data_IF_956555862485
#
_entry.id   IF_956555862485
#
_cell.length_a   1.000
_cell.length_b   1.000
_cell.length_c   1.000
_cell.angle_alpha   90.00
_cell.angle_beta   90.00
_cell.angle_gamma   90.00
#
_symmetry.space_group_name_H-M   'P 1'
#
loop_
_entity.id
_entity.type
_entity.pdbx_description
1 polymer ?
#
# COMPACT_ATOMS: atom_id res chain seq x y z
N UNK A 1 -9.29 22.39 6.56
CA UNK A 1 -8.98 21.03 7.15
C UNK A 1 -9.46 20.74 8.07
N UNK A 2 -10.53 19.81 8.19
CA UNK A 2 -11.10 19.17 9.71
C UNK A 2 -9.97 18.55 10.71
N UNK A 3 -9.85 19.17 11.81
CA UNK A 3 -8.80 18.60 12.93
C UNK A 3 -9.34 16.91 12.73
N UNK A 4 -8.25 16.06 13.66
CA UNK A 4 -9.01 14.49 14.04
C UNK A 4 -8.92 13.76 12.87
N UNK A 5 -8.48 14.33 11.17
CA UNK A 5 -8.71 13.66 10.07
C UNK A 5 -7.42 12.57 10.29
N UNK A 6 -7.41 11.13 9.96
CA UNK A 6 -6.24 10.72 9.60
C UNK A 6 -6.23 10.14 7.82
N UNK A 7 -5.22 9.94 7.66
CA UNK A 7 -5.08 9.59 6.11
C UNK A 7 -5.52 8.21 5.31
N UNK A 8 -6.20 8.04 4.98
CA UNK A 8 -6.65 6.53 4.02
C UNK A 8 -5.91 6.28 3.50
N UNK A 9 -6.05 4.60 3.60
CA UNK A 9 -5.15 3.86 2.59
C UNK A 9 -6.45 2.45 2.56
N UNK A 10 -6.45 2.64 0.92
CA UNK A 10 -7.01 1.72 0.51
C UNK A 10 -6.45 0.43 0.02
N UNK A 11 -6.80 -0.60 0.70
CA UNK A 11 -6.02 -2.04 0.69
C UNK A 11 -7.03 -3.17 -0.04
N UNK A 12 -6.51 -4.21 -0.76
CA UNK A 12 -5.20 -4.77 -0.62
C UNK A 12 -4.99 -4.59 -2.30
N UNK A 13 -4.25 -3.80 -2.67
CA UNK A 13 -4.20 -3.20 -4.30
C UNK A 13 -3.37 -4.56 -5.20
N UNK A 14 -4.31 -5.60 -6.01
CA UNK A 14 -5.14 -5.88 -6.35
C UNK A 14 -5.48 -7.02 -6.36
N UNK A 15 -6.96 -7.55 -6.85
CA UNK A 15 -7.64 -8.62 -7.13
C UNK A 15 -7.40 -9.89 -5.77
N UNK A 16 -6.86 -9.18 -4.75
CA UNK A 16 -6.89 -10.09 -3.76
C UNK A 16 -8.31 -11.03 -2.63
N UNK A 17 -9.03 -10.42 -3.68
CA UNK A 17 -10.67 -11.12 -3.60
C UNK A 17 -10.79 -12.79 -4.44
N UNK A 18 -9.76 -12.84 -5.29
CA UNK A 18 -9.66 -13.99 -5.92
C UNK A 18 -8.40 -14.60 -6.40
N UNK A 19 -7.85 -15.28 -5.09
CA UNK A 19 -6.73 -16.28 -5.52
C UNK A 19 -7.57 -17.89 -5.39
N UNK A 20 -6.85 -18.64 -6.05
CA UNK A 20 -6.86 -19.91 -6.35
C UNK A 20 -7.36 -20.51 -5.28
N UNK A 21 -8.40 -21.08 -5.50
CA UNK A 21 -8.97 -21.78 -4.49
C UNK A 21 -9.62 -21.52 -2.71
N UNK A 22 -9.54 -19.96 -3.68
CA UNK A 22 -10.04 -19.27 -2.01
C UNK A 22 -8.71 -19.02 -0.83
N UNK A 23 -7.42 -19.66 -1.36
CA UNK A 23 -6.08 -19.86 -0.33
C UNK A 23 -5.31 -18.41 -0.41
N UNK A 24 -5.19 -17.70 0.87
CA UNK A 24 -4.51 -16.47 1.00
C UNK A 24 -3.15 -16.80 -0.15
N UNK A 25 -2.57 -15.23 0.03
CA UNK A 25 -1.08 -15.28 -1.14
C UNK A 25 -1.15 -16.30 -2.14
N UNK A 26 -2.00 -16.67 -2.98
CA UNK A 26 -2.14 -17.64 -4.01
C UNK A 26 -2.10 -16.76 -5.15
N UNK A 27 -2.16 -17.56 -6.33
CA UNK A 27 -2.16 -16.49 -7.50
C UNK A 27 -3.69 -16.38 -7.92
N UNK A 28 -3.82 -15.18 -8.39
CA UNK A 28 -5.22 -14.62 -9.48
C UNK A 28 -4.54 -14.27 -10.81
N UNK A 29 -5.49 -15.35 -11.56
CA UNK A 29 -5.54 -15.41 -12.93
C UNK A 29 -6.66 -14.70 -13.55
N UNK A 30 -6.81 -13.94 -14.05
CA UNK A 30 -8.24 -12.90 -14.18
C UNK A 30 -7.95 -12.51 -15.60
N UNK A 31 -9.23 -11.97 -16.82
CA UNK A 31 -8.98 -11.81 -17.52
C UNK A 31 -8.84 -10.16 -17.42
N UNK A 32 -8.21 -9.38 -18.50
CA UNK A 32 -7.85 -8.05 -18.31
C UNK A 32 -9.46 -7.52 -17.92
N UNK A 33 -10.54 -7.84 -18.93
CA UNK A 33 -11.64 -7.38 -19.01
C UNK A 33 -11.91 -7.51 -17.78
N UNK A 34 -12.33 -9.07 -16.78
CA UNK A 34 -12.99 -9.44 -15.76
C UNK A 34 -11.86 -8.27 -14.38
N UNK A 35 -10.46 -8.52 -14.78
CA UNK A 35 -9.63 -7.57 -13.69
C UNK A 35 -10.70 -6.10 -13.90
N UNK A 36 -10.54 -5.68 -14.80
CA UNK A 36 -10.84 -4.26 -15.17
C UNK A 36 -12.65 -3.92 -14.45
N UNK A 37 -13.34 -4.65 -15.15
CA UNK A 37 -14.95 -4.51 -14.27
C UNK A 37 -14.94 -4.66 -13.16
N UNK A 38 -14.61 -6.26 -12.92
CA UNK A 38 -15.05 -6.19 -11.20
C UNK A 38 -14.10 -5.80 -10.00
N UNK A 39 -12.50 -5.42 -10.20
CA UNK A 39 -11.86 -5.07 -9.30
C UNK A 39 -11.17 -3.89 -9.02
N UNK A 40 -10.97 -3.37 -9.82
CA UNK A 40 -10.42 -2.08 -10.00
C UNK A 40 -11.59 -1.18 -9.92
N UNK A 41 -13.03 -0.95 -10.24
CA UNK A 41 -13.72 -0.04 -9.87
C UNK A 41 -13.69 0.57 -8.16
N UNK A 42 -13.74 -0.83 -7.37
CA UNK A 42 -13.76 -0.17 -6.06
C UNK A 42 -12.71 0.41 -5.94
N UNK A 43 -11.16 0.26 -6.27
CA UNK A 43 -10.05 1.13 -5.98
C UNK A 43 -10.49 2.53 -6.19
N UNK A 44 -10.56 2.98 -7.39
CA UNK A 44 -10.93 3.72 -8.57
C UNK A 44 -11.83 5.12 -7.46
N UNK A 45 -12.77 4.25 -6.86
CA UNK A 45 -13.77 5.25 -6.25
C UNK A 45 -13.35 5.57 -4.81
N UNK A 46 -12.26 4.67 -3.86
CA UNK A 46 -11.62 4.79 -3.14
C UNK A 46 -10.09 6.05 -3.56
N UNK A 47 -9.91 5.96 -4.71
CA UNK A 47 -8.83 7.03 -5.12
C UNK A 47 -9.65 8.42 -5.36
N UNK A 48 -11.30 8.51 -5.98
CA UNK A 48 -11.90 9.82 -6.25
C UNK A 48 -12.48 10.11 -4.98
N UNK A 49 -12.57 9.74 -3.97
CA UNK A 49 -12.84 9.89 -2.58
C UNK A 49 -11.79 10.59 -1.78
N UNK A 50 -10.63 10.32 -2.29
CA UNK A 50 -9.30 11.04 -1.91
C UNK A 50 -8.54 10.35 -0.86
N UNK A 51 -8.54 8.89 -0.73
CA UNK A 51 -7.62 8.11 -0.16
C UNK A 51 -6.28 8.43 -0.42
N UNK A 52 -5.35 8.39 0.49
CA UNK A 52 -3.72 9.32 0.28
C UNK A 52 -3.04 8.14 0.33
N UNK A 53 -3.45 7.03 0.69
CA UNK A 53 -2.26 5.87 0.37
C UNK A 53 -3.27 4.74 -0.25
N UNK A 54 -2.50 3.84 -0.63
CA UNK A 54 -2.35 2.19 -1.16
C UNK A 54 -2.02 1.23 -1.00
N UNK A 55 -2.26 0.36 -0.90
CA UNK A 55 -1.49 -0.62 -0.25
C UNK A 55 -1.53 -1.97 -1.05
N UNK A 56 0.01 -2.05 -1.42
CA UNK A 56 -0.05 -3.60 -2.25
C UNK A 56 -0.68 -4.91 -1.72
N UNK A 57 -1.17 -5.66 -2.98
CA UNK A 57 -1.50 -7.15 -2.17
C UNK A 57 -0.15 -8.20 -2.52
N UNK A 58 -0.55 -9.32 -1.93
CA UNK A 58 0.62 -10.27 -1.42
C UNK A 58 0.24 -11.37 -2.56
N UNK A 59 -0.89 -11.39 -3.18
CA UNK A 59 -1.29 -12.57 -4.61
C UNK A 59 -0.24 -11.82 -5.38
N UNK A 60 0.12 -13.10 -6.87
CA UNK A 60 0.50 -12.93 -7.64
C UNK A 60 -0.89 -12.35 -8.43
N UNK A 61 -0.84 -11.85 -9.62
CA UNK A 61 -1.16 -10.87 -10.74
C UNK A 61 -0.98 -11.48 -11.92
N UNK A 62 -1.75 -12.53 -12.77
CA UNK A 62 -1.13 -13.13 -13.77
C UNK A 62 0.41 -13.62 -13.83
N UNK A 63 0.61 -14.09 -13.01
CA UNK A 63 1.86 -14.62 -12.60
C UNK A 63 3.08 -13.65 -12.14
N UNK A 64 2.61 -12.45 -11.73
CA UNK A 64 3.65 -11.38 -11.07
C UNK A 64 2.98 -11.28 -10.20
N UNK A 65 4.07 -10.86 -9.06
CA UNK A 65 3.62 -10.90 -7.96
C UNK A 65 3.21 -9.03 -7.62
N UNK A 66 1.88 -8.69 -6.71
CA UNK A 66 1.25 -7.36 -6.96
C UNK A 66 2.65 -6.79 -6.42
N UNK A 67 3.08 -6.74 -5.49
CA UNK A 67 4.62 -5.97 -5.55
C UNK A 67 5.21 -4.85 -5.67
N UNK A 68 5.87 -6.68 -6.92
CA UNK A 68 6.92 -5.80 -7.39
C UNK A 68 6.31 -5.84 -9.43
N UNK A 69 5.00 -5.58 -9.06
CA UNK A 69 4.72 -5.67 -11.08
C UNK A 69 4.46 -4.13 -11.21
N UNK A 70 4.99 -3.59 -12.30
CA UNK A 70 5.43 -2.49 -12.33
C UNK A 70 3.94 -1.91 -13.50
N UNK A 71 3.39 -3.12 -14.70
CA UNK A 71 2.02 -2.72 -14.77
C UNK A 71 0.97 -2.31 -14.12
N UNK A 72 1.15 -3.14 -12.99
CA UNK A 72 -0.38 -2.88 -12.21
C UNK A 72 -0.14 -1.15 -11.10
N UNK A 73 1.38 -1.44 -10.96
CA UNK A 73 1.46 -0.22 -9.67
C UNK A 73 1.62 0.98 -10.52
N UNK A 74 2.62 1.00 -11.61
CA UNK A 74 2.86 2.37 -12.45
C UNK A 74 2.07 2.69 -13.42
N UNK A 75 1.67 1.68 -14.06
CA UNK A 75 0.67 1.85 -15.12
C UNK A 75 -1.39 1.58 -15.07
N UNK A 76 -1.30 1.03 -14.18
CA UNK A 76 -2.79 1.28 -14.50
C UNK A 76 -3.11 1.77 -12.98
N UNK A 77 -2.39 1.82 -12.00
CA UNK A 77 -2.95 2.40 -10.56
C UNK A 77 -2.05 4.06 -10.74
N UNK A 78 -1.20 4.36 -11.26
CA UNK A 78 -0.75 5.26 -11.11
C UNK A 78 -1.39 6.15 -12.70
N UNK A 79 -0.93 5.78 -13.60
CA UNK A 79 -1.04 6.38 -14.92
C UNK A 79 -2.95 6.31 -15.17
N UNK A 80 -3.49 5.15 -15.19
CA UNK A 80 -4.82 5.33 -15.94
C UNK A 80 -5.47 5.94 -14.52
N UNK A 81 -5.47 5.41 -13.27
CA UNK A 81 -6.41 5.37 -12.34
C UNK A 81 -5.94 6.68 -11.81
N UNK A 82 -4.71 7.60 -11.78
CA UNK A 82 -4.37 9.20 -11.50
C UNK A 82 -3.92 9.06 -10.11
N UNK A 83 -3.46 7.71 -9.36
CA UNK A 83 -3.20 8.01 -8.07
C UNK A 83 -1.67 8.17 -8.14
N UNK A 84 -1.86 9.54 -7.28
CA UNK A 84 -0.37 10.15 -7.02
C UNK A 84 -0.20 10.34 -5.34
N UNK A 85 -0.67 9.82 -5.06
CA UNK A 85 -0.74 9.36 -2.95
C UNK A 85 0.47 8.54 -3.33
N UNK A 86 0.65 7.76 -1.94
CA UNK A 86 2.01 7.05 -1.04
C UNK A 86 1.22 5.72 -0.97
N UNK A 87 2.23 4.70 -2.10
CA UNK A 87 2.17 3.02 -1.91
C UNK A 87 2.91 2.25 -1.10
N UNK A 88 2.35 1.64 -0.45
CA UNK A 88 3.48 0.96 0.97
C UNK A 88 2.69 -0.42 0.62
N UNK A 89 3.89 -1.31 0.52
CA UNK A 89 3.83 -2.66 0.54
C UNK A 89 2.82 -3.13 1.48
N UNK A 90 2.31 -4.62 1.56
CA UNK A 90 1.45 -4.97 2.85
C UNK A 90 2.78 -5.57 3.25
N UNK A 91 2.71 -5.99 4.72
CA UNK A 91 4.03 -6.71 5.48
C UNK A 91 4.80 -7.52 5.07
N UNK A 92 6.31 -7.66 5.14
CA UNK A 92 6.72 -8.25 3.79
C UNK A 92 6.69 -8.66 2.48
N UNK A 93 6.03 -8.10 2.30
CA UNK A 93 5.51 -8.10 0.50
C UNK A 93 6.51 -8.05 -0.25
N UNK A 94 7.91 -7.19 0.14
CA UNK A 94 9.20 -7.14 -0.72
C UNK A 94 9.53 -8.23 -0.45
N UNK A 95 9.89 -8.79 0.64
CA UNK A 95 10.30 -10.45 0.43
C UNK A 95 10.00 -11.42 0.08
N UNK A 96 8.94 -11.55 0.03
CA UNK A 96 8.45 -12.62 -0.84
C UNK A 96 7.78 -12.36 -2.07
N UNK A 97 8.48 -11.71 -2.93
CA UNK A 97 8.99 -11.72 -3.82
C UNK A 97 9.81 -13.21 -4.07
N UNK A 98 10.70 -13.35 -3.14
CA UNK A 98 11.44 -14.26 -3.57
C UNK A 98 10.88 -15.09 -3.45
N UNK A 99 10.08 -15.72 -2.22
CA UNK A 99 9.06 -16.98 -1.88
C UNK A 99 8.32 -17.23 -2.91
N UNK A 100 8.08 -16.16 -3.96
CA UNK A 100 7.39 -16.57 -4.95
C UNK A 100 7.93 -17.12 -6.44
N UNK A 101 9.17 -16.92 -5.69
CA UNK A 101 9.76 -17.10 -6.82
C UNK A 101 9.95 -16.41 -8.17
N UNK A 102 10.10 -15.14 -7.87
CA UNK A 102 9.67 -13.39 -8.80
C UNK A 102 11.74 -13.45 -8.62
N UNK A 103 11.86 -13.48 -7.54
CA UNK A 103 13.08 -12.77 -7.09
C UNK A 103 14.11 -13.56 -6.85
N UNK A 104 15.77 -13.59 -6.90
CA UNK A 104 16.69 -14.62 -6.54
C UNK A 104 16.79 -14.06 -4.41
N UNK A 105 16.92 -12.78 -4.23
CA UNK A 105 17.46 -12.82 -3.23
C UNK A 105 16.86 -10.98 -2.93
N UNK A 106 17.03 -10.59 -1.82
CA UNK A 106 16.85 -9.10 -1.14
C UNK A 106 17.55 -8.36 -2.26
N UNK A 107 18.65 -7.95 -2.96
CA UNK A 107 18.90 -7.18 -4.03
C UNK A 107 17.71 -7.01 -4.99
N UNK A 108 17.51 -8.12 -5.42
CA UNK A 108 17.02 -7.87 -6.67
C UNK A 108 15.20 -7.61 -6.09
N UNK A 109 14.86 -7.92 -4.83
CA UNK A 109 13.67 -7.59 -4.23
C UNK A 109 13.11 -6.19 -4.36
N UNK A 110 14.35 -5.97 -3.94
CA UNK A 110 14.51 -4.46 -3.67
C UNK A 110 14.38 -3.45 -4.91
N UNK A 111 15.20 -4.06 -6.21
CA UNK A 111 14.95 -3.09 -7.35
C UNK A 111 13.61 -3.71 -8.30
N UNK A 112 13.26 -4.65 -7.83
CA UNK A 112 11.70 -4.79 -8.86
C UNK A 112 10.38 -4.26 -8.06
N UNK A 113 10.70 -4.55 -6.74
CA UNK A 113 9.21 -3.17 -5.89
C UNK A 113 9.81 -1.53 -6.12
N UNK A 114 11.17 -0.89 -5.78
CA UNK A 114 11.32 0.16 -6.32
C UNK A 114 10.95 0.95 -7.92
N UNK A 115 10.92 -0.26 -9.19
CA UNK A 115 10.93 0.28 -10.24
C UNK A 115 9.37 -0.08 -10.41
N UNK A 116 8.35 -0.62 -9.66
CA UNK A 116 7.00 -1.05 -9.48
C UNK A 116 6.43 0.33 -9.14
N UNK A 117 7.30 0.93 -8.19
CA UNK A 117 7.02 2.11 -7.63
C UNK A 117 6.63 1.88 -6.09
N UNK A 118 6.93 0.94 -5.37
CA UNK A 118 6.44 0.85 -4.20
C UNK A 118 7.34 1.99 -3.53
N UNK A 119 6.55 2.82 -2.47
CA UNK A 119 7.11 4.31 -2.06
C UNK A 119 7.77 3.78 -0.55
N UNK A 120 6.94 2.76 0.30
CA UNK A 120 7.47 2.29 1.67
C UNK A 120 7.37 0.72 1.52
N UNK A 121 8.25 0.28 2.39
CA UNK A 121 8.96 -1.06 2.75
C UNK A 121 8.54 -1.55 4.09
N UNK A 122 7.13 -2.08 4.03
CA UNK A 122 6.51 -2.72 5.87
C UNK A 122 6.99 -3.48 6.15
N UNK A 123 8.35 -2.94 6.93
CA UNK A 123 9.13 -3.85 8.26
C UNK A 123 10.14 -4.59 7.62
N UNK A 124 9.98 -4.70 6.06
CA UNK A 124 11.30 -5.89 6.01
C UNK A 124 12.45 -5.24 6.50
N UNK A 125 13.01 -4.23 5.92
CA UNK A 125 14.35 -3.08 5.96
C UNK A 125 15.09 -3.75 4.80
N UNK A 126 14.10 -4.44 3.78
CA UNK A 126 15.03 -4.43 2.03
C UNK A 126 15.22 -3.18 1.67
N UNK A 127 14.31 -1.81 1.59
CA UNK A 127 15.68 -0.70 1.68
C UNK A 127 15.96 0.13 2.04
N UNK A 128 16.45 0.01 3.69
CA UNK A 128 17.23 0.73 4.08
C UNK A 128 18.79 -0.17 4.19
N UNK A 129 18.58 -1.54 4.02
CA UNK A 129 19.85 -2.43 3.69
C UNK A 129 20.40 -2.01 2.04
N UNK A 130 19.63 -1.77 1.15
CA UNK A 130 19.99 -2.36 -0.44
C UNK A 130 20.23 -1.02 -0.99
N UNK A 131 18.92 0.13 -0.65
CA UNK A 131 18.85 0.91 -2.37
C UNK A 131 20.15 1.74 -2.14
N UNK A 132 20.36 2.20 -1.07
CA UNK A 132 22.05 3.30 -1.24
C UNK A 132 22.83 2.56 -1.82
N UNK A 133 23.67 1.15 -1.90
CA UNK A 133 24.34 1.15 -3.12
C UNK A 133 23.90 0.84 -3.98
N UNK A 134 22.56 0.20 -4.19
CA UNK A 134 21.73 -0.03 -5.62
C UNK A 134 21.87 1.45 -6.18
N UNK A 135 21.60 2.28 -5.71
CA UNK A 135 21.94 3.74 -6.40
C UNK A 135 22.96 4.38 -6.87
N UNK A 136 24.33 3.82 -6.08
CA UNK A 136 25.94 3.97 -6.18
C UNK A 136 26.24 3.03 -7.05
N UNK A 137 25.98 1.70 -7.45
CA UNK A 137 26.12 1.21 -8.51
C UNK A 137 25.11 1.45 -9.66
N UNK A 138 24.64 2.69 -10.08
CA UNK A 138 23.41 2.81 -10.94
C UNK A 138 22.36 1.46 -11.40
N UNK A 139 22.24 0.71 -10.42
CA UNK A 139 20.83 -0.83 -10.46
C UNK A 139 19.71 0.10 -10.45
N UNK A 140 19.11 1.24 -9.97
CA UNK A 140 18.41 1.69 -8.97
C UNK A 140 18.54 3.31 -9.49
N UNK A 141 17.79 3.95 -10.09
CA UNK A 141 18.01 5.32 -10.54
C UNK A 141 17.06 6.08 -9.30
N UNK A 142 18.12 7.41 -8.60
CA UNK A 142 17.92 8.09 -7.74
C UNK A 142 16.91 8.68 -7.97
N UNK A 143 16.28 8.81 -8.97
CA UNK A 143 15.08 9.61 -9.45
C UNK A 143 13.60 8.68 -8.81
N UNK A 144 14.21 7.60 -9.34
CA UNK A 144 12.61 6.60 -8.29
C UNK A 144 12.92 6.45 -6.44
N UNK A 145 13.96 6.88 -6.30
CA UNK A 145 14.16 6.94 -4.30
C UNK A 145 13.58 8.44 -4.50
N UNK A 146 13.74 9.86 -5.10
CA UNK A 146 13.32 10.82 -5.05
C UNK A 146 11.84 11.47 -4.84
N UNK A 147 11.43 10.56 -6.09
CA UNK A 147 9.67 10.25 -6.34
C UNK A 147 8.86 9.91 -4.93
N UNK A 148 9.79 9.17 -4.12
CA UNK A 148 9.08 8.55 -3.59
C UNK A 148 9.14 8.44 -1.98
N UNK A 149 10.29 9.34 -1.85
CA UNK A 149 10.35 10.56 -0.95
C UNK A 149 9.89 11.82 -0.94
N UNK A 150 9.06 12.17 -2.09
CA UNK A 150 8.38 13.37 -2.63
C UNK A 150 7.00 13.02 -2.17
N UNK A 151 6.84 12.01 -2.30
CA UNK A 151 5.38 11.59 -2.33
C UNK A 151 4.77 11.58 -0.97
N UNK A 152 5.71 11.02 0.56
CA UNK A 152 6.26 10.93 1.33
C UNK A 152 5.94 12.31 2.49
N UNK A 153 6.92 12.74 2.03
CA UNK A 153 6.99 14.44 2.45
C UNK A 153 5.83 15.27 1.87
N UNK A 154 5.43 15.50 0.56
CA UNK A 154 4.24 15.53 0.50
C UNK A 154 3.07 15.33 1.69
N UNK A 155 2.65 14.09 1.69
CA UNK A 155 1.54 13.25 2.76
C UNK A 155 1.94 13.87 4.07
N UNK A 156 3.31 14.23 4.70
CA UNK A 156 3.05 14.35 5.87
C UNK A 156 3.29 15.97 6.02
N UNK A 157 3.32 16.43 4.91
CA UNK A 157 2.97 17.93 4.92
C UNK A 157 1.13 18.09 5.08
N UNK A 158 0.61 17.87 4.45
CA UNK A 158 -0.82 17.68 4.10
C UNK A 158 -1.55 17.03 5.46
N UNK A 159 -0.76 16.30 5.97
CA UNK A 159 -0.85 15.95 7.26
C UNK A 159 -0.37 16.80 8.63
N UNK A 160 0.08 17.84 8.27
CA UNK A 160 0.78 18.97 9.24
C UNK A 160 1.58 18.29 10.19
N UNK A 161 2.36 17.35 9.80
CA UNK A 161 3.23 16.47 10.57
C UNK A 161 4.58 17.46 11.34
N UNK A 162 5.17 18.35 10.44
CA UNK A 162 5.81 19.25 9.94
C UNK A 162 5.63 20.47 11.42
N UNK A 163 4.60 20.79 11.35
CA UNK A 163 4.17 21.93 12.28
C UNK A 163 4.01 21.64 13.55
N UNK A 164 3.72 20.11 13.49
CA UNK A 164 3.13 19.38 14.71
C UNK A 164 2.61 17.60 14.80
N UNK A 165 3.47 17.08 15.09
CA UNK A 165 3.12 16.08 14.98
C UNK A 165 3.00 15.38 15.75
N UNK A 166 2.46 15.67 16.89
CA UNK A 166 1.69 15.40 18.10
C UNK A 166 0.13 16.25 18.27
N UNK A 167 0.06 17.03 17.44
CA UNK A 167 -1.47 17.81 17.22
C UNK A 167 -2.64 17.05 17.59
N UNK A 168 -2.53 15.70 17.38
CA UNK A 168 -3.76 14.79 17.53
C UNK A 168 -4.02 13.62 18.71
N UNK A 169 -2.25 14.24 19.29
CA UNK A 169 -2.38 12.94 20.55
C UNK A 169 -2.62 13.77 21.90
N UNK A 170 -3.88 13.05 22.35
CA UNK A 170 -4.38 13.33 23.98
C UNK A 170 -4.98 12.21 24.22
N UNK A 171 -4.42 12.37 25.61
CA UNK A 171 -4.07 11.07 26.42
C UNK A 171 -5.41 11.04 27.21
N UNK A 172 -6.00 12.13 27.87
CA UNK A 172 -7.28 12.60 28.27
C UNK A 172 -8.29 11.97 27.79
N UNK A 173 -8.66 12.50 26.35
CA UNK A 173 -9.46 12.21 25.30
C UNK A 173 -9.13 10.33 24.81
N UNK A 174 -8.38 9.70 24.80
CA UNK A 174 -7.50 8.63 24.46
C UNK A 174 -9.01 7.94 25.67
N UNK A 175 -8.45 8.09 26.69
CA UNK A 175 -9.07 7.39 27.61
C UNK A 175 -10.37 7.55 28.23
N UNK A 176 -11.19 8.49 27.36
CA UNK A 176 -12.67 9.03 27.29
C UNK A 176 -13.13 7.99 26.41
N UNK A 177 -12.43 8.06 24.86
CA UNK A 177 -12.92 7.51 23.64
C UNK A 177 -12.97 6.02 24.02
N UNK A 178 -11.49 5.67 24.05
CA UNK A 178 -11.79 3.90 24.12
C UNK A 178 -12.55 3.03 24.69
N UNK A 179 -13.18 2.26 24.22
CA UNK A 179 -14.39 1.15 24.92
C UNK A 179 -15.06 2.25 25.35
N UNK A 180 -15.82 3.38 25.10
CA UNK A 180 -16.93 3.88 25.33
C UNK A 180 -18.02 2.87 25.87
N UNK A 181 -18.86 3.48 25.58
CA UNK A 181 -20.36 2.46 26.12
C UNK A 181 -21.04 2.91 24.49
N UNK A 182 -20.85 3.69 23.75
CA UNK A 182 -21.30 4.11 22.27
C UNK A 182 -20.88 3.55 21.29
N UNK A 183 -19.26 2.87 21.57
CA UNK A 183 -18.71 2.53 20.51
C UNK A 183 -19.13 0.60 21.30
N UNK A 184 -19.25 0.47 22.31
CA UNK A 184 -19.28 -1.30 22.76
C UNK A 184 -20.57 -1.82 22.03
N UNK A 185 -21.68 -0.57 22.40
CA UNK A 185 -22.79 -0.71 21.76
C UNK A 185 -23.29 -0.90 20.37
N UNK A 186 -22.36 0.04 19.64
CA UNK A 186 -22.14 -0.48 17.99
C UNK A 186 -21.79 -1.68 17.75
N UNK A 187 -20.56 -1.95 18.36
CA UNK A 187 -19.79 -3.21 17.86
C UNK A 187 -20.80 -4.37 18.57
N UNK A 188 -21.44 -4.55 19.51
CA UNK A 188 -22.45 -5.63 19.67
C UNK A 188 -24.09 -5.56 18.91
N UNK A 189 -24.13 -4.13 18.59
CA UNK A 189 -25.21 -4.39 16.99
C UNK A 189 -24.51 -4.78 15.94
N UNK A 190 -23.78 -4.34 15.33
CA UNK A 190 -22.69 -4.80 14.66
C UNK A 190 -22.44 -6.65 14.26
N UNK A 191 -22.47 -6.96 15.46
CA UNK A 191 -22.41 -8.56 15.71
C UNK A 191 -24.01 -9.50 15.88
N UNK A 192 -24.41 -8.60 16.05
CA UNK A 192 -25.78 -9.32 16.01
C UNK A 192 -26.54 -9.37 14.60
N UNK A 193 -26.29 -8.45 13.57
CA UNK A 193 -26.55 -8.43 11.98
C UNK A 193 -25.16 -9.22 11.60
N UNK A 194 -24.71 -9.51 11.55
CA UNK A 194 -23.64 -10.46 10.71
C UNK A 194 -24.37 -11.90 11.17
#
# INVERSE_FOLDING_TARGET
REPYKIASCVKHFAGYGAPTAGRDYNTVELSEHTFREFYLPSYQAGIDAGAAMVMSSFNTVNGVPATGNKKLMRHILREEMGFDGVLISDWAAIEELICHGYCQNREEAAIRSAEAGIDIDMMTGIYCENLCQLVQEEKVSEKLIDESCMRILKLKNKLGLFENPYKDADEIKEKEIILCKEHRDLAREAARKS
#
